data_IF_873453580005
#
_entry.id   IF_873453580005
#
_cell.length_a   1.000
_cell.length_b   1.000
_cell.length_c   1.000
_cell.angle_alpha   90.00
_cell.angle_beta   90.00
_cell.angle_gamma   90.00
#
_symmetry.space_group_name_H-M   'P 1'
#
loop_
_entity.id
_entity.type
_entity.pdbx_description
1 polymer ?
#
# COMPACT_ATOMS: atom_id res chain seq x y z
N UNK A 1 12.01 -6.59 -23.93
CA UNK A 1 11.50 -6.39 -22.01
C UNK A 1 10.52 -7.43 -22.02
N UNK A 2 10.50 -8.51 -21.04
CA UNK A 2 9.20 -9.11 -20.68
C UNK A 2 8.65 -8.34 -19.73
N UNK A 3 7.44 -7.45 -19.60
CA UNK A 3 6.34 -6.86 -19.08
C UNK A 3 6.02 -7.66 -17.92
N UNK A 4 5.89 -8.75 -17.63
CA UNK A 4 5.86 -9.70 -16.91
C UNK A 4 6.66 -9.46 -15.74
N UNK A 5 7.67 -9.24 -16.39
CA UNK A 5 9.00 -9.35 -15.04
C UNK A 5 8.91 -8.31 -14.16
N UNK A 6 9.33 -6.92 -14.97
CA UNK A 6 9.19 -5.75 -14.35
C UNK A 6 7.86 -5.67 -13.51
N UNK A 7 6.49 -6.17 -13.53
CA UNK A 7 5.40 -5.65 -12.56
C UNK A 7 5.99 -7.45 -11.43
N UNK A 8 6.03 -8.52 -11.79
CA UNK A 8 6.70 -9.17 -10.63
C UNK A 8 7.84 -8.87 -9.78
N UNK A 9 8.91 -8.19 -10.24
CA UNK A 9 9.93 -7.85 -9.34
C UNK A 9 9.62 -6.28 -8.63
N UNK A 10 9.08 -5.37 -9.01
CA UNK A 10 7.37 -5.02 -8.43
C UNK A 10 6.90 -5.03 -7.23
N UNK A 11 6.22 -5.90 -7.51
CA UNK A 11 4.76 -7.02 -6.25
C UNK A 11 5.62 -7.76 -5.83
N UNK A 12 6.81 -8.40 -6.22
CA UNK A 12 7.67 -9.06 -4.91
C UNK A 12 8.31 -7.55 -4.19
N UNK A 13 8.99 -6.41 -4.62
CA UNK A 13 9.08 -5.21 -3.70
C UNK A 13 8.21 -4.72 -2.55
N UNK A 14 7.00 -4.64 -3.31
CA UNK A 14 5.69 -4.36 -2.56
C UNK A 14 5.15 -5.06 -1.59
N UNK A 15 5.78 -6.62 -1.91
CA UNK A 15 5.35 -7.74 -0.82
C UNK A 15 5.70 -7.78 0.59
N UNK A 16 7.18 -7.48 -0.12
CA UNK A 16 8.33 -7.45 1.01
C UNK A 16 8.11 -6.11 2.13
N UNK A 17 7.80 -4.93 1.50
CA UNK A 17 7.82 -3.87 2.18
C UNK A 17 6.12 -4.27 3.02
N UNK A 18 5.45 -4.71 2.45
CA UNK A 18 4.41 -4.91 3.28
C UNK A 18 4.36 -5.54 4.38
N UNK A 19 5.38 -7.09 4.23
CA UNK A 19 5.34 -7.68 5.34
C UNK A 19 6.91 -7.05 6.71
N UNK A 20 7.37 -6.40 6.49
CA UNK A 20 7.64 -5.55 7.28
C UNK A 20 7.19 -4.67 8.04
N UNK A 21 6.05 -4.05 7.38
CA UNK A 21 5.21 -3.25 8.40
C UNK A 21 4.07 -3.90 8.88
N UNK A 22 4.28 -5.18 8.45
CA UNK A 22 2.96 -6.32 9.30
C UNK A 22 4.00 -6.43 10.87
N UNK A 23 5.12 -7.11 10.21
CA UNK A 23 5.94 -7.22 11.42
C UNK A 23 6.44 -6.20 12.43
N UNK A 24 6.23 -4.91 12.33
CA UNK A 24 6.51 -3.82 12.87
C UNK A 24 5.39 -3.79 13.82
N UNK A 25 4.32 -3.22 12.84
CA UNK A 25 2.84 -3.07 13.69
C UNK A 25 2.70 -4.71 14.87
N UNK A 26 2.67 -5.62 14.32
CA UNK A 26 3.03 -6.61 15.29
C UNK A 26 3.81 -6.47 16.40
N UNK A 27 5.18 -6.09 16.48
CA UNK A 27 5.93 -5.87 17.30
C UNK A 27 5.40 -4.71 18.23
N UNK A 28 5.25 -3.44 17.86
CA UNK A 28 4.58 -2.35 18.37
C UNK A 28 3.44 -2.76 19.22
N UNK A 29 2.49 -3.80 18.72
CA UNK A 29 1.61 -4.08 19.65
C UNK A 29 2.20 -4.72 20.57
N UNK A 30 2.70 -5.88 20.43
CA UNK A 30 3.00 -6.55 21.51
C UNK A 30 3.70 -5.88 22.66
N UNK A 31 4.66 -4.97 22.42
CA UNK A 31 5.70 -3.71 23.11
C UNK A 31 4.31 -2.73 24.08
N UNK A 32 3.38 -2.30 23.46
CA UNK A 32 2.44 -1.72 24.22
C UNK A 32 1.75 -2.77 24.93
N UNK A 33 1.12 -4.10 24.93
CA UNK A 33 0.75 -4.61 25.62
C UNK A 33 1.33 -5.40 26.57
N UNK A 34 2.43 -5.43 27.17
CA UNK A 34 4.22 -5.62 27.81
C UNK A 34 3.69 -4.54 28.82
N UNK A 35 4.31 -3.60 28.26
CA UNK A 35 4.15 -2.16 28.99
C UNK A 35 2.82 -1.89 29.77
N UNK A 36 1.70 -2.25 29.14
CA UNK A 36 0.75 -1.73 29.86
C UNK A 36 0.05 -2.87 30.87
N UNK A 37 0.36 -4.41 30.73
CA UNK A 37 0.41 -5.21 32.04
C UNK A 37 1.46 -4.88 32.74
N UNK A 38 3.02 -4.31 32.75
CA UNK A 38 3.57 -3.87 33.63
C UNK A 38 3.05 -2.90 35.02
N UNK A 39 2.02 -2.15 33.90
CA UNK A 39 1.92 -0.78 34.84
C UNK A 39 0.46 -0.89 35.30
N UNK A 40 -0.38 -2.05 35.09
CA UNK A 40 -1.55 -2.63 35.67
C UNK A 40 -1.01 -2.95 36.95
N UNK A 41 -0.05 -3.86 36.85
CA UNK A 41 0.71 -4.55 38.22
C UNK A 41 1.30 -3.42 39.23
N UNK A 42 1.30 -2.02 39.16
CA UNK A 42 2.08 -0.93 39.83
C UNK A 42 1.23 0.25 39.98
N UNK A 43 0.14 -0.12 39.64
CA UNK A 43 -1.07 0.94 40.43
C UNK A 43 -2.23 0.12 40.65
N UNK A 44 -2.14 0.69 42.27
CA UNK A 44 -2.82 0.17 43.30
C UNK A 44 -3.66 1.18 43.59
N UNK A 45 -4.86 1.53 42.80
CA UNK A 45 -6.06 2.38 43.59
C UNK A 45 -7.26 3.28 42.91
N UNK A 46 -8.41 3.05 42.16
CA UNK A 46 -9.06 4.07 41.86
C UNK A 46 -9.33 4.57 40.77
N UNK A 47 -7.96 4.53 39.84
CA UNK A 47 -8.08 5.07 38.26
C UNK A 47 -8.05 4.07 37.74
N UNK A 48 -8.96 3.10 37.31
CA UNK A 48 -9.19 1.84 36.74
C UNK A 48 -9.58 1.65 35.68
N UNK A 49 -10.91 2.95 36.16
CA UNK A 49 -11.60 2.25 34.95
C UNK A 49 -11.52 3.09 33.51
N UNK A 50 -11.14 4.04 33.22
CA UNK A 50 -10.63 4.51 32.45
C UNK A 50 -9.30 4.24 31.74
N UNK A 51 -8.38 3.89 32.39
CA UNK A 51 -7.21 3.36 32.39
C UNK A 51 -7.69 2.06 31.21
N UNK A 52 -8.31 1.19 32.03
CA UNK A 52 -8.62 -0.49 31.52
C UNK A 52 -9.60 0.30 29.77
N UNK A 53 -10.45 1.17 29.71
CA UNK A 53 -11.50 1.46 28.71
C UNK A 53 -10.20 1.78 27.38
N UNK A 54 -9.65 2.61 27.46
CA UNK A 54 -8.26 3.23 26.61
C UNK A 54 -7.28 2.20 26.55
N UNK A 55 -7.35 0.98 27.52
CA UNK A 55 -6.29 0.08 26.88
C UNK A 55 -7.05 -0.93 26.22
N UNK A 56 -8.51 -1.36 25.84
CA UNK A 56 -9.60 -1.59 24.91
C UNK A 56 -9.30 -1.06 23.73
N UNK A 57 -9.65 0.41 23.75
CA UNK A 57 -9.51 1.23 22.42
C UNK A 57 -8.23 0.85 21.92
N UNK A 58 -7.12 1.34 22.26
CA UNK A 58 -6.22 0.91 22.07
C UNK A 58 -5.50 -0.14 21.18
N UNK A 59 -6.37 -1.71 22.25
CA UNK A 59 -5.99 -2.81 21.12
C UNK A 59 -7.28 -3.01 20.19
N UNK A 60 -7.93 -2.71 19.83
CA UNK A 60 -9.03 -2.39 19.38
C UNK A 60 -8.64 -1.47 17.45
N UNK A 61 -8.12 -0.79 18.02
CA UNK A 61 -7.40 0.24 17.16
C UNK A 61 -6.53 -0.46 16.37
N UNK A 62 -5.86 -1.23 16.94
CA UNK A 62 -4.20 -2.30 16.75
C UNK A 62 -4.74 -2.77 15.73
N UNK A 63 -5.70 -3.94 16.39
CA UNK A 63 -6.19 -5.15 15.73
C UNK A 63 -6.79 -4.74 13.89
N UNK A 64 -7.39 -3.21 14.32
CA UNK A 64 -8.62 -2.99 13.12
C UNK A 64 -6.87 -2.63 11.76
N UNK A 65 -6.27 -1.79 12.17
CA UNK A 65 -4.87 -1.55 11.59
C UNK A 65 -4.33 -2.73 10.95
N UNK A 66 -3.71 -3.92 11.81
CA UNK A 66 -2.59 -4.87 11.35
C UNK A 66 -3.98 -6.01 10.33
N UNK A 67 -5.31 -5.86 10.29
CA UNK A 67 -6.58 -6.47 9.75
C UNK A 67 -6.68 -6.10 7.95
N UNK A 68 -6.04 -4.87 7.97
CA UNK A 68 -6.23 -3.68 6.92
C UNK A 68 -4.96 -3.87 6.37
N UNK A 69 -3.58 -4.19 7.32
CA UNK A 69 -2.12 -4.67 6.35
C UNK A 69 -2.89 -6.10 6.08
N UNK A 70 -3.15 -6.67 6.52
CA UNK A 70 -3.34 -8.20 6.02
C UNK A 70 -4.32 -8.10 4.99
N UNK A 71 -5.24 -7.58 4.83
CA UNK A 71 -6.28 -7.69 3.36
C UNK A 71 -5.78 -7.25 2.46
N UNK A 72 -4.77 -5.83 2.36
CA UNK A 72 -3.73 -5.26 1.56
C UNK A 72 -3.24 -6.45 0.86
N UNK A 73 -2.01 -7.09 1.98
CA UNK A 73 -1.40 -8.27 1.56
C UNK A 73 -2.37 -9.33 0.53
N UNK A 74 -3.45 -9.93 0.98
CA UNK A 74 -4.37 -10.43 0.62
C UNK A 74 -4.74 -9.57 -1.19
N UNK A 75 -4.57 -8.57 -1.12
CA UNK A 75 -5.55 -8.21 -2.51
C UNK A 75 -4.11 -7.88 -3.11
N UNK A 76 -2.87 -7.66 -3.15
CA UNK A 76 -1.61 -8.01 -3.61
C UNK A 76 -1.22 -9.20 -4.46
N UNK A 77 -1.74 -10.15 -3.52
CA UNK A 77 -1.33 -11.60 -3.90
C UNK A 77 -2.08 -12.02 -4.83
N UNK A 78 -3.71 -11.33 -4.84
CA UNK A 78 -4.53 -11.78 -5.70
C UNK A 78 -4.27 -11.07 -7.30
N UNK A 79 -3.29 -9.68 -7.10
CA UNK A 79 -3.17 -9.18 -8.72
C UNK A 79 -2.81 -10.29 -9.85
N UNK A 80 -3.54 -10.17 -10.61
CA UNK A 80 -2.77 -10.30 -12.30
C UNK A 80 -2.46 -9.68 -12.92
N UNK A 81 -1.26 -10.30 -12.75
CA UNK A 81 -0.10 -9.18 -13.43
C UNK A 81 0.60 -10.16 -14.85
N UNK A 82 -0.27 -11.27 -14.93
CA UNK A 82 0.47 -11.78 -16.25
C UNK A 82 -0.73 -11.83 -17.47
N UNK A 83 -1.36 -11.01 -17.44
CA UNK A 83 -2.55 -10.38 -18.67
C UNK A 83 -2.10 -9.39 -19.34
N UNK A 84 -1.46 -8.88 -20.45
CA UNK A 84 -1.56 -7.91 -21.02
C UNK A 84 -2.71 -6.93 -21.02
N UNK A 85 -2.26 -5.77 -20.41
CA UNK A 85 -3.55 -4.59 -19.91
C UNK A 85 -3.20 -3.69 -21.26
N UNK A 86 -4.38 -3.81 -22.17
CA UNK A 86 -4.45 -2.32 -22.71
C UNK A 86 -5.26 -1.41 -22.39
N UNK A 87 -6.01 -1.57 -21.08
CA UNK A 87 -6.59 -0.18 -20.67
C UNK A 87 -6.19 -0.69 -18.97
N UNK A 88 -6.28 0.16 -18.31
CA UNK A 88 -5.58 0.92 -17.53
C UNK A 88 -6.38 0.26 -16.54
N UNK A 89 -6.01 -0.48 -15.34
CA UNK A 89 -6.28 -1.07 -14.06
C UNK A 89 -5.81 -1.37 -12.97
N UNK A 90 -6.36 -1.97 -12.13
CA UNK A 90 -5.77 -2.68 -10.77
C UNK A 90 -4.53 -3.71 -11.15
N UNK A 91 -3.35 -3.42 -11.45
CA UNK A 91 -2.31 -4.33 -12.14
C UNK A 91 -1.82 -3.80 -12.85
N UNK A 92 -1.92 -2.84 -13.44
CA UNK A 92 -1.39 -1.79 -14.81
C UNK A 92 -0.53 -1.51 -14.24
N UNK A 93 0.95 -1.20 -15.10
CA UNK A 93 1.96 -0.38 -15.32
C UNK A 93 1.70 0.74 -16.32
N UNK A 94 1.89 2.30 -16.18
CA UNK A 94 1.65 2.89 -17.00
C UNK A 94 2.73 3.35 -16.70
N UNK A 95 3.40 3.36 -18.41
CA UNK A 95 4.51 4.91 -18.32
C UNK A 95 3.81 5.99 -19.17
N UNK A 96 4.02 7.49 -18.30
CA UNK A 96 3.57 8.21 -18.77
C UNK A 96 4.80 9.53 -19.31
N UNK A 97 4.26 10.41 -20.04
CA UNK A 97 5.50 11.91 -20.12
C UNK A 97 6.27 12.17 -18.56
N UNK A 98 5.64 12.17 -17.54
CA UNK A 98 6.21 12.39 -16.55
C UNK A 98 6.77 11.86 -15.50
N UNK A 99 6.55 10.57 -15.77
CA UNK A 99 6.80 9.23 -14.59
C UNK A 99 6.35 7.83 -15.00
N UNK A 100 6.68 6.88 -13.97
CA UNK A 100 5.85 5.72 -14.23
C UNK A 100 5.00 5.22 -12.82
N UNK A 101 3.84 4.81 -13.23
CA UNK A 101 3.07 4.24 -12.21
C UNK A 101 2.56 2.74 -12.69
N UNK A 102 2.53 2.02 -11.21
CA UNK A 102 2.40 1.12 -11.27
C UNK A 102 0.55 1.24 -10.39
N UNK A 103 -0.44 0.63 -10.64
CA UNK A 103 -1.86 0.63 -10.18
C UNK A 103 -2.07 -0.40 -9.31
N UNK A 104 -1.65 -0.26 -8.09
CA UNK A 104 -2.02 -1.58 -6.91
C UNK A 104 -2.36 -1.40 -5.94
N UNK A 105 -1.15 -0.91 -4.58
CA UNK A 105 -1.55 -0.03 -3.35
C UNK A 105 -0.58 1.06 -3.53
N UNK A 106 -0.74 1.37 -2.15
CA UNK A 106 -0.15 2.67 -1.44
C UNK A 106 1.69 2.41 -0.87
N UNK A 107 2.44 1.98 -1.63
CA UNK A 107 3.76 1.92 -0.98
C UNK A 107 5.08 3.30 -1.32
N UNK A 108 4.70 3.82 -2.62
CA UNK A 108 5.49 4.96 -2.65
C UNK A 108 6.41 4.64 -4.20
N UNK A 109 7.78 5.22 -4.40
CA UNK A 109 8.69 4.85 -5.37
C UNK A 109 9.08 3.64 -5.16
N UNK A 110 9.34 2.74 -6.34
CA UNK A 110 9.77 2.13 -6.60
C UNK A 110 11.32 2.24 -7.29
N UNK A 111 12.58 1.69 -7.28
CA UNK A 111 12.93 1.41 -8.47
C UNK A 111 13.55 -0.29 -9.20
N UNK A 112 13.33 0.17 -9.94
CA UNK A 112 13.85 -1.39 -10.93
C UNK A 112 14.23 -0.75 -12.24
N UNK A 113 15.66 -1.25 -12.27
CA UNK A 113 16.75 -1.40 -13.44
C UNK A 113 16.94 0.07 -14.05
N UNK A 114 16.98 1.08 -12.83
CA UNK A 114 17.22 2.43 -13.05
C UNK A 114 16.21 3.51 -13.14
N UNK A 115 14.96 2.81 -13.63
CA UNK A 115 13.36 3.35 -13.40
C UNK A 115 12.66 2.89 -12.08
N UNK A 116 12.74 4.62 -11.80
CA UNK A 116 11.60 4.62 -10.61
C UNK A 116 10.09 4.42 -11.00
N UNK A 117 9.50 3.80 -10.25
CA UNK A 117 8.19 3.11 -10.48
C UNK A 117 7.03 3.67 -9.45
N UNK A 118 6.15 4.63 -9.23
CA UNK A 118 5.46 4.99 -8.32
C UNK A 118 4.23 3.93 -8.12
N UNK A 119 4.03 3.17 -7.21
CA UNK A 119 3.42 2.18 -6.67
C UNK A 119 2.18 3.01 -6.24
N UNK A 120 1.10 2.92 -6.55
CA UNK A 120 -0.34 3.85 -6.10
C UNK A 120 -1.27 3.09 -5.96
N UNK A 121 -2.25 3.46 -4.91
CA UNK A 121 -3.84 2.63 -5.10
C UNK A 121 -4.34 3.18 -6.25
N UNK A 122 -5.61 2.51 -6.65
CA UNK A 122 -6.59 2.74 -7.42
C UNK A 122 -7.32 4.40 -6.93
N UNK A 123 -6.98 4.09 -5.90
CA UNK A 123 -7.84 5.92 -4.77
C UNK A 123 -6.91 6.90 -4.81
N UNK A 124 -5.69 6.73 -4.85
CA UNK A 124 -5.43 8.02 -5.15
C UNK A 124 -5.78 8.90 -6.54
N UNK A 125 -5.54 9.99 -6.03
CA UNK A 125 -5.87 11.53 -7.11
C UNK A 125 -5.64 10.89 -8.67
N UNK A 126 -4.32 10.88 -8.91
CA UNK A 126 -4.13 10.35 -10.25
C UNK A 126 -4.38 9.16 -10.78
N UNK A 127 -4.48 8.39 -9.84
CA UNK A 127 -4.78 7.17 -10.06
C UNK A 127 -6.68 7.06 -11.01
N UNK A 128 -6.96 7.71 -10.23
CA UNK A 128 -8.72 7.93 -11.00
C UNK A 128 -8.89 8.43 -12.07
N UNK A 129 -7.72 9.08 -12.70
CA UNK A 129 -7.70 10.11 -13.76
C UNK A 129 -7.34 9.11 -14.84
N UNK A 130 -6.25 7.88 -14.57
CA UNK A 130 -5.57 6.94 -15.31
C UNK A 130 -6.30 5.99 -15.48
N UNK A 131 -7.21 5.60 -14.40
CA UNK A 131 -8.37 4.48 -14.37
C UNK A 131 -9.48 4.27 -16.02
N UNK A 132 -9.58 3.51 -16.61
CA UNK A 132 -9.90 3.13 -17.58
C UNK A 132 -9.42 4.37 -19.39
N UNK A 133 -8.64 4.53 -19.36
CA UNK A 133 -7.75 5.37 -20.38
C UNK A 133 -6.47 4.00 -20.91
N UNK A 134 -6.10 4.45 -21.75
CA UNK A 134 -5.38 3.70 -22.83
C UNK A 134 -3.80 4.19 -23.69
N UNK A 135 -3.25 4.05 -24.28
CA UNK A 135 -2.11 4.42 -25.53
C UNK A 135 -2.68 5.15 -25.88
N UNK A 136 -1.78 6.59 -25.73
CA UNK A 136 -1.98 7.49 -26.56
C UNK A 136 -2.96 8.56 -26.45
N UNK A 137 -3.56 8.47 -24.96
CA UNK A 137 -4.32 9.04 -24.46
C UNK A 137 -3.63 10.47 -23.80
N UNK A 138 -4.18 11.72 -23.67
CA UNK A 138 -3.75 12.90 -22.37
C UNK A 138 -4.49 12.93 -21.39
N UNK A 139 -3.97 13.66 -20.19
CA UNK A 139 -4.98 14.34 -19.22
C UNK A 139 -4.49 15.19 -18.86
N UNK A 140 -4.96 16.01 -17.97
CA UNK A 140 -4.25 16.97 -16.77
C UNK A 140 -4.50 16.83 -15.89
N UNK A 141 -3.33 17.16 -15.05
CA UNK A 141 -2.85 16.82 -13.72
C UNK A 141 -2.30 17.64 -12.99
N UNK A 142 -2.80 18.38 -11.87
CA UNK A 142 -2.08 19.41 -10.84
C UNK A 142 -1.34 20.32 -12.01
N UNK A 143 -1.86 20.30 -13.29
CA UNK A 143 -1.63 21.89 -13.84
C UNK A 143 -0.70 21.11 -14.99
N UNK A 144 -0.34 19.99 -15.10
CA UNK A 144 0.63 19.63 -15.85
C UNK A 144 -0.07 18.64 -16.69
N UNK A 145 0.13 18.38 -18.27
CA UNK A 145 -0.53 17.75 -19.09
C UNK A 145 0.33 16.20 -19.09
N UNK A 146 -0.20 15.50 -19.04
CA UNK A 146 0.32 13.42 -18.67
C UNK A 146 0.34 13.52 -20.32
N UNK A 147 0.58 12.64 -21.27
CA UNK A 147 0.67 11.84 -22.31
C UNK A 147 1.24 10.10 -22.04
N UNK A 148 -0.29 9.26 -22.10
CA UNK A 148 0.37 7.77 -21.98
C UNK A 148 1.22 7.20 -22.92
N UNK A 149 2.44 6.68 -22.95
CA UNK A 149 3.26 6.49 -24.01
C UNK A 149 2.88 4.71 -23.54
N UNK A 150 3.10 4.16 -22.60
CA UNK A 150 2.82 2.62 -22.50
C UNK A 150 2.10 2.13 -21.33
N UNK A 151 0.82 1.16 -21.38
CA UNK A 151 0.64 0.58 -20.66
C UNK A 151 0.72 -1.19 -20.87
N UNK A 152 1.21 -2.15 -19.66
CA UNK A 152 1.00 -3.52 -19.87
C UNK A 152 0.97 -3.95 -18.48
#
# INVERSE_FOLDING_TARGET
MDSTAIKQEILEKCLEIHEQRIAHAQQAMESAQASANAEERSTAGDKHDTSRAMSHITRELNAEQLNELLETKKDLLQLNIQDEQTIIRKGAIVKTSHGNFFIAIHVGPVEFEGDTYFVISPKAPIAKVLLGKSVGESFDFNKQNFTINEVF
#
